data_IF_215144613718
#
_entry.id   IF_215144613718
#
_cell.length_a   1.000
_cell.length_b   1.000
_cell.length_c   1.000
_cell.angle_alpha   90.00
_cell.angle_beta   90.00
_cell.angle_gamma   90.00
#
_symmetry.space_group_name_H-M   'P 1'
#
loop_
_entity.id
_entity.type
_entity.pdbx_description
1 polymer ?
#
# COMPACT_ATOMS: atom_id res chain seq x y z
N UNK A 1 9.02 52.20 22.81
CA UNK A 1 7.88 51.50 22.56
C UNK A 1 8.58 50.23 21.53
N UNK A 2 9.61 49.92 21.39
CA UNK A 2 9.79 49.26 20.16
C UNK A 2 10.28 47.25 20.44
N UNK A 3 9.99 46.81 22.29
CA UNK A 3 10.52 45.94 22.23
C UNK A 3 8.82 44.65 22.08
N UNK A 4 7.74 45.19 22.09
CA UNK A 4 6.54 44.20 21.70
C UNK A 4 6.51 43.90 20.52
N UNK A 5 7.10 44.31 19.85
CA UNK A 5 6.73 43.91 18.01
C UNK A 5 7.96 42.92 17.54
N UNK A 6 9.00 42.88 18.08
CA UNK A 6 10.07 42.04 17.80
C UNK A 6 9.77 40.94 18.40
N UNK A 7 9.29 40.74 19.64
CA UNK A 7 8.62 39.68 20.55
C UNK A 7 7.93 38.56 19.57
N UNK A 8 7.22 39.09 19.53
CA UNK A 8 5.50 39.00 18.47
C UNK A 8 5.65 38.12 17.06
N UNK A 9 7.04 38.96 16.33
CA UNK A 9 7.29 38.04 15.16
C UNK A 9 8.61 36.68 15.70
N UNK A 10 9.25 37.24 16.80
CA UNK A 10 10.09 35.84 17.12
C UNK A 10 8.84 34.73 17.37
N UNK A 11 7.76 34.92 18.34
CA UNK A 11 7.09 33.52 18.30
C UNK A 11 6.43 33.41 17.46
N UNK A 12 5.95 34.15 16.41
CA UNK A 12 4.82 33.64 15.27
C UNK A 12 6.05 32.93 13.99
N UNK A 13 7.14 33.36 14.04
CA UNK A 13 7.92 32.35 13.46
C UNK A 13 8.18 30.98 14.09
N UNK A 14 8.81 30.95 15.31
CA UNK A 14 8.49 29.44 16.01
C UNK A 14 7.47 28.81 16.01
N UNK A 15 6.12 29.31 16.32
CA UNK A 15 5.14 28.38 16.23
C UNK A 15 5.04 28.15 14.77
N UNK A 16 5.33 28.81 13.46
CA UNK A 16 5.29 28.44 12.21
C UNK A 16 6.06 27.51 12.02
N UNK A 17 7.67 27.43 12.10
CA UNK A 17 8.39 26.36 12.47
C UNK A 17 7.83 24.91 12.63
N UNK A 18 7.32 25.26 13.94
CA UNK A 18 6.82 23.53 15.22
C UNK A 18 5.72 23.04 14.09
N UNK A 19 4.74 23.81 13.69
CA UNK A 19 4.12 23.38 12.68
C UNK A 19 4.24 22.93 11.63
N UNK A 20 5.23 23.27 10.42
CA UNK A 20 5.98 22.82 9.30
C UNK A 20 6.65 21.50 10.36
N UNK A 21 7.53 21.38 11.22
CA UNK A 21 7.99 20.27 11.65
C UNK A 21 7.38 19.32 12.03
N UNK A 22 5.97 20.12 13.06
CA UNK A 22 5.18 18.49 12.90
C UNK A 22 4.51 17.98 11.67
N UNK A 23 3.83 19.25 10.79
CA UNK A 23 3.71 18.36 9.81
C UNK A 23 4.52 18.07 8.55
N UNK A 24 5.61 17.82 8.55
CA UNK A 24 6.71 17.26 8.05
C UNK A 24 6.72 15.95 8.62
N UNK A 25 6.88 15.82 9.79
CA UNK A 25 6.72 14.55 10.73
C UNK A 25 5.86 13.86 10.76
N UNK A 26 4.66 14.35 10.65
CA UNK A 26 3.54 13.71 11.00
C UNK A 26 2.87 13.51 9.21
N UNK A 27 3.06 14.20 8.65
CA UNK A 27 2.67 14.46 7.08
C UNK A 27 2.95 13.38 6.11
N UNK A 28 2.45 13.31 5.11
CA UNK A 28 2.45 12.38 3.77
C UNK A 28 3.66 12.25 3.04
N UNK A 29 4.36 12.57 3.87
CA UNK A 29 6.09 12.44 3.57
C UNK A 29 7.13 11.54 4.42
N UNK A 30 6.38 11.23 5.88
CA UNK A 30 7.17 10.64 6.53
C UNK A 30 7.26 9.02 5.82
N UNK A 31 8.28 8.61 4.99
CA UNK A 31 8.25 7.02 4.22
C UNK A 31 9.12 6.91 5.86
N UNK A 32 8.83 5.35 6.40
CA UNK A 32 9.72 4.69 7.51
C UNK A 32 9.52 3.36 7.11
N UNK A 33 10.92 2.89 6.81
CA UNK A 33 11.50 1.94 6.40
C UNK A 33 11.47 0.58 7.69
N UNK A 34 11.07 -0.61 7.45
CA UNK A 34 11.41 -1.84 8.26
C UNK A 34 12.95 -1.16 8.80
N UNK A 35 13.65 -1.84 9.81
CA UNK A 35 14.84 -1.47 10.44
C UNK A 35 15.51 -3.10 10.07
N UNK A 36 14.64 -3.95 9.56
CA UNK A 36 15.20 -5.24 9.06
C UNK A 36 14.31 -5.86 8.08
N UNK A 37 14.62 -6.44 6.71
CA UNK A 37 14.00 -7.33 5.75
C UNK A 37 13.94 -8.23 6.40
N UNK A 38 12.21 -8.64 6.27
CA UNK A 38 12.21 -9.83 6.96
C UNK A 38 10.76 -10.50 5.93
N UNK A 39 10.64 -11.81 6.04
CA UNK A 39 9.50 -12.91 5.48
C UNK A 39 8.64 -13.47 6.62
N UNK A 40 7.69 -13.29 6.84
CA UNK A 40 6.56 -13.34 7.48
C UNK A 40 5.48 -14.27 6.89
N UNK A 41 4.91 -15.29 7.86
CA UNK A 41 4.09 -15.88 7.34
C UNK A 41 2.48 -16.01 8.07
N UNK A 42 1.54 -15.56 7.57
CA UNK A 42 0.32 -15.26 8.14
C UNK A 42 -0.88 -16.84 7.70
N UNK A 43 -1.10 -16.91 9.15
CA UNK A 43 -3.00 -17.13 9.13
C UNK A 43 -4.08 -16.48 8.65
N UNK A 44 -4.11 -15.26 8.32
CA UNK A 44 -5.35 -14.58 8.77
C UNK A 44 -4.79 -13.14 8.21
N UNK A 45 -5.49 -12.35 7.16
CA UNK A 45 -4.83 -11.61 5.98
C UNK A 45 -4.53 -9.89 6.97
N UNK A 46 -5.71 -9.97 8.35
CA UNK A 46 -5.47 -8.48 9.27
C UNK A 46 -4.37 -8.55 10.28
N UNK A 47 -3.84 -10.17 10.23
CA UNK A 47 -2.23 -10.45 11.08
C UNK A 47 -1.29 -9.21 10.06
N UNK A 48 -1.36 -9.35 8.87
CA UNK A 48 -0.51 -8.50 8.22
C UNK A 48 -0.01 -7.36 8.48
N UNK A 49 -1.57 -6.69 9.03
CA UNK A 49 -1.43 -4.75 9.28
C UNK A 49 -0.40 -5.31 10.43
N UNK A 50 -0.51 -5.90 11.58
CA UNK A 50 -0.37 -5.96 12.19
C UNK A 50 2.07 -5.88 12.32
N UNK A 51 1.94 -6.66 11.54
CA UNK A 51 3.59 -6.93 10.97
C UNK A 51 4.37 -5.36 10.40
N UNK A 52 3.17 -5.15 9.79
CA UNK A 52 3.63 -3.90 9.11
C UNK A 52 3.75 -2.86 10.75
N UNK A 53 2.88 -2.66 11.12
CA UNK A 53 2.74 -1.32 12.55
C UNK A 53 3.51 -1.83 13.18
N UNK A 54 4.03 -2.70 13.77
CA UNK A 54 5.05 -3.14 14.61
C UNK A 54 6.33 -2.74 14.05
N UNK A 55 6.47 -3.04 13.11
CA UNK A 55 7.60 -2.58 12.15
C UNK A 55 7.98 -0.88 11.94
N UNK A 56 6.95 -0.37 12.36
CA UNK A 56 6.63 1.32 12.18
C UNK A 56 6.65 1.31 10.82
N UNK A 57 6.17 0.49 9.64
CA UNK A 57 6.69 1.24 8.21
C UNK A 57 5.19 1.93 7.66
N UNK A 58 5.91 2.86 7.32
CA UNK A 58 4.86 4.25 6.52
C UNK A 58 5.08 4.48 5.43
N UNK A 59 4.48 4.66 4.56
CA UNK A 59 3.81 5.53 2.92
C UNK A 59 4.86 4.63 2.07
N UNK A 60 4.30 3.40 2.03
CA UNK A 60 5.01 2.37 0.93
C UNK A 60 4.21 2.20 0.09
N UNK A 61 4.86 2.04 -0.88
CA UNK A 61 4.24 1.19 -2.30
C UNK A 61 4.14 -0.49 -1.49
N UNK A 62 2.96 -0.55 -2.00
CA UNK A 62 2.68 -2.52 -1.62
C UNK A 62 2.24 -2.80 -3.17
N UNK A 63 3.15 -4.53 -2.91
CA UNK A 63 2.98 -5.34 -4.30
C UNK A 63 1.98 -6.13 -3.97
N UNK A 64 0.72 -6.63 -4.18
CA UNK A 64 -0.33 -7.11 -3.99
C UNK A 64 -0.54 -8.13 -4.85
N UNK A 65 -0.23 -9.41 -4.31
CA UNK A 65 -0.51 -10.51 -5.10
C UNK A 65 -1.91 -11.54 -4.50
N UNK A 66 -2.80 -10.64 -5.04
CA UNK A 66 -4.49 -11.29 -4.78
C UNK A 66 -5.22 -11.77 -5.83
N UNK A 67 -6.46 -12.29 -5.83
CA UNK A 67 -7.51 -12.79 -6.11
C UNK A 67 -8.25 -11.07 -6.76
N UNK A 68 -8.36 -10.69 -5.71
CA UNK A 68 -9.61 -9.02 -6.00
C UNK A 68 -9.21 -8.08 -5.04
N UNK A 69 -9.07 -6.75 -5.09
CA UNK A 69 -8.99 -5.57 -4.05
C UNK A 69 -10.39 -5.80 -3.45
N UNK A 70 -11.02 -5.87 -2.58
CA UNK A 70 -12.53 -5.68 -2.09
C UNK A 70 -12.99 -4.11 -2.49
N UNK A 71 -12.89 -3.62 -3.43
CA UNK A 71 -12.69 -2.01 -3.61
C UNK A 71 -14.50 -1.77 -4.31
N UNK A 72 -14.91 -2.80 -3.44
CA UNK A 72 -17.01 -2.26 -3.44
C UNK A 72 -16.50 -0.91 -2.86
N UNK A 73 -16.52 -0.12 -2.99
CA UNK A 73 -16.14 1.86 -2.91
C UNK A 73 -17.10 2.38 -1.81
N UNK A 74 -17.70 1.62 -0.82
CA UNK A 74 -18.81 1.76 0.37
C UNK A 74 -18.45 1.04 1.37
N UNK A 75 -17.35 1.21 2.08
CA UNK A 75 -16.70 1.34 3.35
C UNK A 75 -17.67 2.52 3.81
N UNK A 76 -18.47 2.22 4.26
CA UNK A 76 -19.40 2.99 5.65
C UNK A 76 -19.08 2.81 6.90
N UNK A 77 -17.46 3.85 7.44
CA UNK A 77 -17.10 3.86 8.53
C UNK A 77 -17.83 4.55 9.77
N UNK A 78 -19.26 3.77 9.53
CA UNK A 78 -19.67 4.44 10.93
C UNK A 78 -19.18 3.99 12.60
N UNK A 79 -18.45 4.95 12.77
CA UNK A 79 -17.18 4.58 13.63
C UNK A 79 -15.87 4.37 13.44
N UNK A 80 -15.05 3.74 14.74
CA UNK A 80 -13.47 3.66 14.66
C UNK A 80 -13.72 2.32 13.85
N UNK A 81 -12.68 2.85 12.87
CA UNK A 81 -12.19 1.50 11.54
C UNK A 81 -11.81 0.39 12.28
N UNK A 82 -12.68 -1.03 11.99
CA UNK A 82 -12.27 -2.34 12.48
C UNK A 82 -11.41 -2.84 11.41
N UNK A 83 -10.06 -3.45 11.98
CA UNK A 83 -9.40 -4.17 10.61
C UNK A 83 -10.50 -5.63 10.54
N UNK A 84 -10.64 -6.03 9.09
CA UNK A 84 -11.26 -6.71 9.12
C UNK A 84 -10.27 -7.44 7.46
N UNK A 85 -10.22 -9.21 7.80
CA UNK A 85 -9.86 -9.73 6.39
C UNK A 85 -10.22 -8.62 4.80
N UNK A 86 -11.60 -8.34 4.91
CA UNK A 86 -12.11 -7.76 3.88
C UNK A 86 -11.63 -6.05 3.38
N UNK A 87 -10.71 -5.64 4.02
CA UNK A 87 -10.68 -4.16 4.44
C UNK A 87 -8.96 -4.09 4.72
N UNK A 88 -8.09 -4.86 5.14
CA UNK A 88 -6.62 -4.62 5.00
C UNK A 88 -6.17 -3.66 4.23
N UNK A 89 -6.52 -3.45 3.41
CA UNK A 89 -5.44 -2.58 1.79
C UNK A 89 -6.02 -1.41 2.53
N UNK A 90 -7.56 -0.98 2.54
CA UNK A 90 -7.74 0.33 2.90
C UNK A 90 -7.66 0.74 4.17
N UNK A 91 -7.44 0.00 5.36
CA UNK A 91 -7.15 0.14 6.21
C UNK A 91 -5.58 0.87 6.59
N UNK A 92 -5.06 0.05 6.00
CA UNK A 92 -3.66 0.10 5.81
C UNK A 92 -3.20 1.84 5.08
N UNK A 93 -4.17 2.02 4.11
CA UNK A 93 -4.14 2.87 3.29
C UNK A 93 -4.76 4.51 4.62
N UNK A 94 -5.84 4.32 4.90
CA UNK A 94 -5.95 5.45 6.20
C UNK A 94 -5.01 5.26 7.40
N UNK A 95 -4.15 4.04 7.30
CA UNK A 95 -3.14 4.44 8.49
C UNK A 95 -2.05 4.83 8.22
N UNK A 96 -1.63 5.21 7.16
CA UNK A 96 -0.60 5.86 5.84
C UNK A 96 0.33 4.62 5.93
N UNK A 97 -0.09 3.18 6.23
CA UNK A 97 1.07 2.36 5.72
C UNK A 97 1.00 2.32 4.58
N UNK A 98 0.51 2.21 3.63
CA UNK A 98 0.31 2.30 2.05
C UNK A 98 -0.09 3.84 1.24
N UNK A 99 0.77 3.98 0.37
CA UNK A 99 0.40 5.53 -0.76
C UNK A 99 0.48 5.23 -2.20
N UNK A 100 0.50 3.52 -2.39
CA UNK A 100 0.49 2.98 -3.43
C UNK A 100 0.22 1.73 -3.78
N UNK A 101 -0.32 1.08 -4.66
CA UNK A 101 -0.33 -0.24 -5.00
C UNK A 101 -0.34 -0.45 -6.18
N UNK A 102 0.60 -2.04 -6.57
CA UNK A 102 1.22 -2.59 -7.94
C UNK A 102 -0.35 -3.65 -7.11
N UNK A 103 -1.44 -4.04 -8.07
CA UNK A 103 -2.36 -5.16 -7.48
C UNK A 103 -1.89 -6.05 -8.73
N UNK A 104 -1.31 -7.10 -7.98
CA UNK A 104 -0.82 -8.59 -9.48
C UNK A 104 -1.69 -9.39 -9.87
N UNK A 105 -1.83 -9.17 -10.88
CA UNK A 105 -2.98 -10.50 -11.49
C UNK A 105 -2.37 -11.60 -12.34
N UNK A 106 -2.56 -12.93 -12.20
CA UNK A 106 -1.69 -14.25 -12.76
C UNK A 106 -2.31 -13.51 -14.29
N UNK A 107 -1.26 -13.84 -15.22
CA UNK A 107 -1.28 -14.24 -16.07
C UNK A 107 -2.64 -14.53 -17.19
N UNK A 108 -3.14 -15.93 -16.63
CA UNK A 108 -4.15 -16.37 -17.06
C UNK A 108 -5.27 -16.11 -16.25
N UNK A 109 -5.47 -15.15 -15.76
CA UNK A 109 -7.01 -14.88 -15.14
C UNK A 109 -6.97 -12.89 -15.58
N UNK A 110 -5.77 -12.51 -16.59
CA UNK A 110 -5.99 -11.16 -16.39
C UNK A 110 -7.55 -10.96 -17.42
N UNK A 111 -8.08 -11.35 -18.40
CA UNK A 111 -9.12 -11.12 -19.44
C UNK A 111 -10.32 -11.12 -18.42
N UNK A 112 -10.70 -12.38 -16.95
CA UNK A 112 -11.42 -12.61 -16.46
C UNK A 112 -11.19 -11.39 -15.47
N UNK A 113 -10.29 -10.57 -14.76
CA UNK A 113 -10.55 -9.47 -14.13
C UNK A 113 -10.75 -8.30 -14.47
N UNK A 114 -10.36 -8.51 -16.26
CA UNK A 114 -11.18 -6.62 -16.81
C UNK A 114 -12.77 -7.34 -17.01
N UNK A 115 -12.83 -8.42 -16.92
CA UNK A 115 -14.57 -8.52 -17.22
C UNK A 115 -15.82 -8.41 -15.71
N UNK A 116 -14.31 -8.22 -15.06
CA UNK A 116 -15.37 -7.87 -13.89
C UNK A 116 -15.92 -6.62 -13.20
N UNK A 117 -17.08 -6.18 -12.65
CA UNK A 117 -17.90 -5.26 -13.14
C UNK A 117 -17.38 -4.33 -11.69
N UNK A 118 -16.86 -3.47 -12.08
CA UNK A 118 -15.96 -2.20 -11.55
C UNK A 118 -16.88 -1.31 -11.11
N UNK A 119 -16.99 -0.37 -10.01
CA UNK A 119 -17.83 0.80 -9.70
C UNK A 119 -16.94 2.16 -10.51
N UNK A 120 -15.80 2.32 -10.97
CA UNK A 120 -15.38 2.88 -11.64
C UNK A 120 -14.37 3.17 -12.70
N UNK A 121 -14.41 4.01 -13.21
CA UNK A 121 -13.78 4.08 -15.02
C UNK A 121 -12.66 3.35 -14.19
N UNK A 122 -11.94 2.48 -15.48
CA UNK A 122 -10.83 1.67 -15.60
C UNK A 122 -9.85 2.67 -16.49
N UNK A 123 -8.42 2.80 -16.42
CA UNK A 123 -7.81 3.35 -17.59
C UNK A 123 -6.22 2.37 -17.54
N UNK A 124 -6.04 2.27 -19.19
CA UNK A 124 -5.42 1.05 -19.36
C UNK A 124 -4.24 2.18 -19.38
N UNK A 125 -2.98 1.52 -18.95
CA UNK A 125 -1.79 2.28 -18.80
C UNK A 125 -0.43 2.29 -19.96
N UNK A 126 -0.20 3.45 -20.72
CA UNK A 126 0.15 3.07 -22.03
C UNK A 126 1.97 2.48 -21.41
N UNK A 127 2.40 2.94 -20.68
CA UNK A 127 3.57 2.39 -20.53
C UNK A 127 3.97 0.60 -20.24
N UNK A 128 2.56 -0.15 -20.10
CA UNK A 128 2.53 -1.44 -19.71
C UNK A 128 1.58 -2.20 -20.53
N UNK A 129 2.30 -3.40 -20.73
CA UNK A 129 1.69 -4.33 -21.87
C UNK A 129 0.31 -4.87 -21.19
N UNK A 130 0.27 -5.05 -20.73
CA UNK A 130 -1.09 -5.28 -19.40
C UNK A 130 -0.96 -4.57 -17.83
N UNK A 131 -1.69 -3.30 -17.92
CA UNK A 131 -1.49 -2.83 -16.98
C UNK A 131 -2.88 -1.70 -17.07
N UNK A 132 -3.30 -1.60 -15.86
CA UNK A 132 -4.70 -0.67 -15.96
C UNK A 132 -4.80 -0.03 -14.42
N UNK A 133 -4.83 0.81 -14.17
CA UNK A 133 -5.02 2.09 -13.26
C UNK A 133 -6.71 2.20 -12.85
N UNK A 134 -6.98 1.58 -11.55
CA UNK A 134 -8.27 1.63 -10.78
C UNK A 134 -8.44 2.55 -10.33
N UNK A 135 -9.30 3.63 -10.09
CA UNK A 135 -9.39 4.86 -9.93
C UNK A 135 -10.00 4.56 -8.35
N UNK A 136 -9.07 5.36 -7.36
CA UNK A 136 -9.54 5.65 -6.00
C UNK A 136 -10.44 5.24 -4.57
N UNK A 137 -9.92 3.85 -4.49
CA UNK A 137 -9.27 4.05 -2.46
C UNK A 137 -8.61 5.10 -2.64
N UNK A 138 -9.30 5.79 -1.35
CA UNK A 138 -9.25 6.88 -0.74
C UNK A 138 -8.30 8.13 -1.29
N UNK A 139 -7.99 8.06 -2.60
CA UNK A 139 -6.81 8.93 -3.18
C UNK A 139 -5.62 8.42 -3.46
N UNK A 140 -5.27 7.58 -3.27
CA UNK A 140 -4.28 6.50 -3.34
C UNK A 140 -4.02 5.19 -4.62
N UNK A 141 -2.97 6.03 -5.77
CA UNK A 141 -3.01 5.22 -7.07
C UNK A 141 -3.17 4.03 -6.40
N UNK A 142 -4.01 3.00 -7.34
CA UNK A 142 -3.57 1.71 -7.48
C UNK A 142 -3.60 1.11 -9.42
N UNK A 143 -2.33 0.53 -9.22
CA UNK A 143 -2.48 -0.11 -10.67
C UNK A 143 -2.75 -1.68 -10.63
N UNK A 144 -3.17 -2.26 -11.39
CA UNK A 144 -3.80 -3.37 -11.70
C UNK A 144 -2.53 -3.83 -13.09
N UNK A 145 -1.68 -5.09 -12.47
CA UNK A 145 -0.55 -5.82 -13.78
C UNK A 145 -0.40 -7.12 -13.51
N UNK A 146 -0.05 -7.51 -14.70
CA UNK A 146 0.55 -8.52 -14.27
C UNK A 146 2.05 -9.31 -14.15
N UNK A 147 2.35 -10.01 -13.76
CA UNK A 147 3.68 -10.77 -13.27
C UNK A 147 4.93 -9.80 -14.63
N UNK A 148 3.96 -10.60 -15.79
CA UNK A 148 5.02 -9.99 -17.36
C UNK A 148 4.96 -8.78 -17.18
N UNK A 149 4.01 -8.12 -16.99
CA UNK A 149 3.91 -6.24 -17.13
C UNK A 149 4.36 -5.26 -16.39
N UNK A 150 4.94 -6.20 -14.71
CA UNK A 150 4.86 -5.27 -13.76
C UNK A 150 6.24 -5.01 -14.25
N UNK A 151 6.46 -3.21 -13.80
CA UNK A 151 7.67 -2.54 -14.24
C UNK A 151 8.63 -3.05 -12.75
N UNK A 152 9.77 -2.34 -13.44
CA UNK A 152 10.88 -2.63 -12.07
C UNK A 152 10.37 -1.30 -11.25
N UNK A 153 10.81 -1.66 -9.80
CA UNK A 153 10.32 -0.29 -8.58
C UNK A 153 11.49 0.17 -8.18
N UNK A 154 11.93 1.04 -8.31
CA UNK A 154 13.26 2.17 -7.63
C UNK A 154 12.79 2.07 -6.22
N UNK A 155 12.18 1.70 -5.61
CA UNK A 155 11.96 2.17 -4.07
C UNK A 155 11.82 0.73 -3.69
N UNK A 156 12.26 0.46 -2.42
CA UNK A 156 11.67 -0.37 -1.49
C UNK A 156 9.95 -0.65 -1.43
N UNK A 157 9.61 -1.94 -1.72
CA UNK A 157 8.35 -1.95 -1.11
C UNK A 157 7.73 -3.02 -0.07
N UNK A 158 6.62 -2.83 0.35
CA UNK A 158 6.04 -4.41 1.13
C UNK A 158 5.24 -5.26 0.24
N UNK A 159 5.58 -6.32 0.63
CA UNK A 159 4.64 -7.39 -0.37
C UNK A 159 3.91 -8.07 0.49
N UNK A 160 2.69 -8.21 -0.16
CA UNK A 160 1.76 -9.38 0.43
C UNK A 160 1.26 -10.22 -0.45
N UNK A 161 1.50 -12.02 0.02
CA UNK A 161 1.24 -12.82 -1.18
C UNK A 161 0.11 -13.59 -0.85
N UNK A 162 -1.13 -13.53 -1.44
CA UNK A 162 -2.24 -14.45 -1.22
C UNK A 162 -1.54 -15.89 -1.43
N UNK A 163 -1.43 -16.73 -0.57
CA UNK A 163 -1.22 -18.15 -0.99
C UNK A 163 -1.59 -19.11 -1.48
N UNK A 164 -3.42 -18.64 -1.65
CA UNK A 164 -4.37 -19.35 -2.22
C UNK A 164 -4.50 -18.65 -3.77
N UNK A 165 -3.82 -18.21 -3.94
CA UNK A 165 -4.11 -17.60 -5.39
C UNK A 165 -2.28 -17.38 -6.25
N UNK A 166 -1.41 -17.48 -5.47
CA UNK A 166 0.12 -16.96 -5.90
C UNK A 166 0.95 -17.86 -4.90
N UNK A 167 1.52 -18.76 -5.66
CA UNK A 167 3.00 -19.49 -5.03
C UNK A 167 3.78 -18.64 -4.63
N UNK A 168 3.87 -18.09 -3.12
CA UNK A 168 4.91 -17.54 -2.32
C UNK A 168 6.31 -17.53 -3.28
N UNK A 169 6.71 -18.68 -4.07
CA UNK A 169 8.09 -18.96 -4.34
C UNK A 169 7.86 -18.31 -5.51
N UNK A 170 7.01 -18.32 -6.57
CA UNK A 170 6.70 -17.67 -7.69
C UNK A 170 7.34 -16.10 -7.49
N UNK A 171 5.95 -15.94 -6.64
CA UNK A 171 6.10 -14.38 -6.25
C UNK A 171 7.41 -13.89 -5.97
N UNK A 172 8.13 -14.59 -5.20
CA UNK A 172 9.42 -14.34 -4.43
C UNK A 172 10.75 -14.43 -5.94
N UNK A 173 10.67 -15.12 -6.80
CA UNK A 173 11.06 -15.51 -8.20
C UNK A 173 10.92 -14.17 -8.96
N UNK A 174 9.99 -13.69 -9.57
CA UNK A 174 9.10 -12.54 -10.45
C UNK A 174 9.72 -11.14 -9.68
N UNK A 175 10.02 -10.88 -8.20
CA UNK A 175 10.32 -10.19 -7.62
C UNK A 175 12.05 -9.83 -7.64
N UNK A 176 12.77 -10.90 -7.70
CA UNK A 176 13.74 -10.67 -7.90
C UNK A 176 14.25 -10.69 -9.30
N UNK A 177 13.39 -11.24 -10.34
CA UNK A 177 13.56 -11.13 -11.86
C UNK A 177 13.51 -9.15 -12.29
N UNK A 178 12.50 -9.11 -11.39
CA UNK A 178 12.51 -7.29 -11.83
C UNK A 178 13.05 -6.69 -10.76
N UNK A 179 14.05 -7.14 -10.34
CA UNK A 179 14.62 -6.51 -8.90
C UNK A 179 14.30 -5.65 -8.30
N UNK A 180 13.20 -6.02 -7.29
CA UNK A 180 12.16 -5.51 -6.58
C UNK A 180 12.54 -5.81 -5.33
N UNK A 181 12.96 -4.64 -4.94
CA UNK A 181 13.48 -4.88 -2.80
C UNK A 181 12.23 -5.03 -2.38
N UNK A 182 12.05 -5.68 -1.04
CA UNK A 182 10.98 -5.53 -0.10
C UNK A 182 11.97 -5.73 1.14
N UNK A 183 11.12 -4.74 2.37
CA UNK A 183 11.52 -4.64 3.30
C UNK A 183 10.50 -5.24 4.35
N UNK A 184 9.32 -5.98 4.02
CA UNK A 184 8.13 -6.87 4.76
C UNK A 184 7.76 -7.44 3.35
N UNK A 185 7.72 -9.09 3.49
CA UNK A 185 7.17 -9.74 2.99
C UNK A 185 6.13 -11.02 4.03
N UNK A 186 4.63 -10.71 3.40
CA UNK A 186 3.81 -11.10 4.64
C UNK A 186 3.42 -12.46 3.14
N UNK A 187 3.18 -13.63 3.67
CA UNK A 187 2.49 -14.88 2.53
C UNK A 187 1.25 -14.79 3.85
N UNK A 188 0.38 -14.64 2.89
CA UNK A 188 -0.77 -15.34 3.37
C UNK A 188 -1.03 -16.74 3.44
N UNK A 189 -1.16 -17.23 4.51
CA UNK A 189 -1.71 -19.07 3.76
C UNK A 189 -3.08 -19.22 4.70
N UNK A 190 -4.18 -19.65 3.89
CA UNK A 190 -5.41 -19.65 4.51
C UNK A 190 -5.27 -21.17 5.12
N UNK A 191 -5.66 -21.27 6.18
CA UNK A 191 -5.93 -22.47 6.87
C UNK A 191 -7.56 -23.46 6.60
N UNK A 192 -7.28 -23.52 4.61
CA UNK A 192 -8.11 -24.46 4.19
C UNK A 192 -8.04 -25.62 5.33
N UNK A 193 -8.49 -25.79 6.02
CA UNK A 193 -9.39 -27.46 7.12
C UNK A 193 -10.73 -27.11 6.43
#
# INVERSE_FOLDING_TARGET
MYRHKTTCSLAATALLVTVIAVMTYHGAGARSFAPVKQAVTVDAPEKAYDVWRQKGVRGRTLVLFDRYPHMRGRFNYQGEPQLERSNLVEFSIFQNVIRKIYFVVPDAGWDDFLSEPTTKPIRTIPELARGVSLYNLNGIPMIATTPSSLPHLSEQVLVYVNGDVFDPKQAQELLAQKAISSDITVNYQGNRE
#
